data_IF_543692937961
#
_entry.id   IF_543692937961
#
_cell.length_a   1.000
_cell.length_b   1.000
_cell.length_c   1.000
_cell.angle_alpha   90.00
_cell.angle_beta   90.00
_cell.angle_gamma   90.00
#
_symmetry.space_group_name_H-M   'P 1'
#
loop_
_entity.id
_entity.type
_entity.pdbx_description
1 polymer ?
#
# COMPACT_ATOMS: atom_id res chain seq x y z
N UNK A 1 -58.05 -19.83 -52.57
CA UNK A 1 -57.51 -18.77 -52.62
C UNK A 1 -56.78 -19.37 -50.41
N UNK A 2 -55.58 -19.25 -50.55
CA UNK A 2 -55.26 -19.20 -48.95
C UNK A 2 -54.80 -17.92 -48.42
N UNK A 3 -54.91 -17.44 -47.55
CA UNK A 3 -54.65 -16.53 -47.50
C UNK A 3 -53.08 -16.18 -45.79
N UNK A 4 -51.79 -16.07 -46.38
CA UNK A 4 -50.80 -16.01 -45.42
C UNK A 4 -50.68 -14.85 -44.15
N UNK A 5 -50.62 -15.55 -43.21
CA UNK A 5 -50.40 -14.15 -41.97
C UNK A 5 -49.26 -14.42 -42.29
N UNK A 6 -48.42 -12.64 -42.16
CA UNK A 6 -46.82 -12.94 -41.48
C UNK A 6 -46.87 -12.30 -40.43
N UNK A 7 -46.08 -13.11 -39.67
CA UNK A 7 -45.93 -13.09 -38.00
C UNK A 7 -44.76 -12.04 -37.92
N UNK A 8 -44.66 -10.47 -37.48
CA UNK A 8 -43.52 -9.53 -37.46
C UNK A 8 -43.23 -9.71 -35.72
N UNK A 9 -42.03 -10.41 -35.75
CA UNK A 9 -41.37 -10.79 -34.48
C UNK A 9 -40.77 -9.30 -34.14
N UNK A 10 -41.12 -8.48 -33.16
CA UNK A 10 -40.45 -7.27 -32.67
C UNK A 10 -39.60 -8.12 -31.30
N UNK A 11 -38.02 -7.61 -31.97
CA UNK A 11 -36.98 -8.23 -31.37
C UNK A 11 -37.08 -6.60 -30.25
N UNK A 12 -37.34 -6.90 -29.19
CA UNK A 12 -37.02 -6.06 -28.09
C UNK A 12 -35.16 -6.26 -27.54
N UNK A 13 -34.86 -4.90 -27.87
CA UNK A 13 -33.16 -4.67 -27.51
C UNK A 13 -32.89 -4.17 -25.70
N UNK A 14 -33.21 -4.96 -24.77
CA UNK A 14 -32.94 -4.25 -23.83
C UNK A 14 -31.81 -3.61 -23.68
N UNK A 15 -31.64 -2.80 -23.24
CA UNK A 15 -30.30 -1.87 -22.56
C UNK A 15 -30.02 -2.40 -21.09
N UNK A 16 -29.18 -3.56 -21.21
CA UNK A 16 -28.68 -3.40 -20.19
C UNK A 16 -27.44 -2.02 -19.42
N UNK A 17 -27.85 -1.94 -18.42
CA UNK A 17 -27.49 -0.64 -17.42
C UNK A 17 -25.88 -1.38 -17.08
N UNK A 18 -24.83 -1.22 -17.75
CA UNK A 18 -23.57 -1.74 -17.05
C UNK A 18 -23.67 -0.97 -15.83
N UNK A 19 -23.95 -1.65 -14.34
CA UNK A 19 -23.60 -1.03 -12.96
C UNK A 19 -22.29 -1.43 -12.74
N UNK A 20 -21.32 -0.30 -12.62
CA UNK A 20 -20.02 -0.56 -12.15
C UNK A 20 -19.99 -0.94 -11.03
N UNK A 21 -19.71 -1.93 -11.18
CA UNK A 21 -19.52 -3.45 -9.83
C UNK A 21 -17.80 -2.56 -8.93
N UNK A 22 -18.14 -1.74 -8.17
CA UNK A 22 -17.15 -1.23 -7.08
C UNK A 22 -16.27 -2.21 -7.00
N UNK A 23 -14.73 -2.28 -7.10
CA UNK A 23 -14.03 -3.07 -6.60
C UNK A 23 -14.27 -4.04 -5.60
N UNK A 24 -14.02 -5.01 -5.55
CA UNK A 24 -14.15 -6.00 -4.03
C UNK A 24 -13.05 -6.09 -3.65
N UNK A 25 -13.52 -5.43 -1.71
CA UNK A 25 -13.24 -5.78 -1.34
C UNK A 25 -11.89 -7.39 -0.95
N UNK A 26 -11.09 -6.95 -0.79
CA UNK A 26 -10.17 -8.04 -0.78
C UNK A 26 -10.57 -9.10 0.92
N UNK A 27 -11.65 -9.79 0.91
CA UNK A 27 -11.79 -10.88 1.76
C UNK A 27 -10.65 -11.30 1.33
N UNK A 28 -9.98 -11.31 2.90
CA UNK A 28 -8.97 -12.80 3.43
C UNK A 28 -9.95 -13.41 3.75
N UNK A 29 -10.11 -14.62 2.69
CA UNK A 29 -10.86 -16.20 3.44
C UNK A 29 -10.65 -16.10 4.35
N UNK A 30 -11.25 -15.78 5.57
CA UNK A 30 -10.82 -16.72 6.87
C UNK A 30 -12.51 -18.22 6.55
N UNK A 31 -11.24 -19.07 6.18
CA UNK A 31 -11.91 -20.47 5.76
C UNK A 31 -11.73 -21.12 4.60
N UNK A 32 -10.54 -20.20 4.39
CA UNK A 32 -10.66 -21.14 2.66
C UNK A 32 -9.51 -22.62 3.13
N UNK A 33 -9.54 -24.17 2.64
CA UNK A 33 -8.65 -25.19 2.25
C UNK A 33 -7.23 -24.50 2.36
N UNK A 34 -6.56 -24.97 3.32
CA UNK A 34 -5.25 -24.82 3.35
C UNK A 34 -4.85 -24.98 1.69
N UNK A 35 -4.00 -24.19 0.54
CA UNK A 35 -3.22 -24.82 -0.01
C UNK A 35 -2.89 -25.68 -0.16
N UNK A 36 -2.81 -27.02 -1.24
CA UNK A 36 -2.43 -28.40 -0.87
C UNK A 36 -0.78 -28.18 -0.72
N UNK A 37 -0.51 -28.97 0.50
CA UNK A 37 0.83 -29.20 0.68
C UNK A 37 1.67 -29.51 0.00
N UNK A 38 1.39 -30.07 -1.42
CA UNK A 38 2.63 -30.18 -2.52
C UNK A 38 3.37 -29.06 -2.91
N UNK A 39 2.28 -27.85 -2.97
CA UNK A 39 2.77 -26.79 -3.66
C UNK A 39 4.48 -26.20 -4.01
N UNK A 40 4.62 -26.38 -2.12
CA UNK A 40 5.60 -25.71 -1.81
C UNK A 40 6.82 -26.73 -1.16
N UNK A 41 6.57 -27.74 -0.85
CA UNK A 41 6.96 -29.24 0.08
C UNK A 41 8.57 -29.31 -1.06
N UNK A 42 9.24 -29.28 -1.81
CA UNK A 42 9.92 -29.13 -3.10
C UNK A 42 10.72 -28.02 -3.47
N UNK A 43 10.25 -26.96 -2.79
CA UNK A 43 10.65 -25.81 -3.43
C UNK A 43 11.52 -24.91 -2.25
N UNK A 44 12.55 -24.10 -2.08
CA UNK A 44 12.58 -23.14 -1.32
C UNK A 44 11.85 -22.99 -0.17
N UNK A 45 12.85 -22.99 0.97
CA UNK A 45 11.67 -21.84 2.05
C UNK A 45 11.31 -20.88 2.14
N UNK A 46 11.85 -20.02 1.50
CA UNK A 46 11.07 -18.23 0.67
C UNK A 46 10.46 -18.22 -0.07
N UNK A 47 9.98 -19.53 -0.75
CA UNK A 47 9.49 -19.71 -1.60
C UNK A 47 7.61 -19.21 -1.77
N UNK A 48 7.29 -19.55 -0.66
CA UNK A 48 5.71 -18.67 -0.22
C UNK A 48 5.68 -17.30 0.15
N UNK A 49 6.77 -16.68 1.07
CA UNK A 49 6.87 -15.16 0.91
C UNK A 49 7.42 -15.05 -0.16
N UNK A 50 7.79 -15.42 -1.36
CA UNK A 50 8.80 -14.81 -2.15
C UNK A 50 6.90 -14.75 -3.13
N UNK A 51 6.05 -15.39 -3.44
CA UNK A 51 5.00 -15.67 -3.71
C UNK A 51 4.09 -14.08 -3.02
N UNK A 52 3.81 -13.89 -2.04
CA UNK A 52 3.02 -12.41 -1.30
C UNK A 52 3.66 -11.79 -1.79
N UNK A 53 5.12 -11.55 -1.92
CA UNK A 53 5.93 -9.93 -2.36
C UNK A 53 5.99 -9.94 -3.72
N UNK A 54 5.86 -10.75 -4.71
CA UNK A 54 5.80 -11.22 -5.97
C UNK A 54 4.35 -10.51 -6.28
N UNK A 55 3.65 -11.20 -5.76
CA UNK A 55 1.72 -10.68 -6.29
C UNK A 55 1.53 -9.36 -5.80
N UNK A 56 2.15 -8.86 -4.48
CA UNK A 56 2.25 -7.39 -3.84
C UNK A 56 2.48 -6.45 -4.99
N UNK A 57 3.87 -6.50 -5.57
CA UNK A 57 4.62 -5.87 -6.79
C UNK A 57 4.06 -5.91 -7.86
N UNK A 58 3.20 -7.15 -8.38
CA UNK A 58 2.48 -6.73 -9.71
C UNK A 58 0.95 -6.60 -9.14
N UNK A 59 0.50 -6.46 -8.02
CA UNK A 59 -1.04 -5.74 -8.23
C UNK A 59 -0.50 -4.31 -7.72
N UNK A 60 0.78 -3.65 -7.72
CA UNK A 60 0.68 -2.55 -7.51
C UNK A 60 0.90 -2.26 -9.14
N UNK A 61 1.89 -2.75 -9.72
CA UNK A 61 1.76 -2.09 -11.41
C UNK A 61 0.46 -2.44 -11.89
N UNK A 62 -0.35 -3.19 -11.51
CA UNK A 62 -1.39 -3.59 -12.32
C UNK A 62 -2.37 -2.01 -12.34
N UNK A 63 -2.29 -1.64 -10.47
CA UNK A 63 -3.20 -0.53 -10.24
C UNK A 63 -2.58 0.93 -10.60
N UNK A 64 -1.23 1.26 -10.82
CA UNK A 64 -0.66 2.19 -10.99
C UNK A 64 -0.76 2.50 -12.90
N UNK A 65 -0.44 1.13 -13.51
CA UNK A 65 -1.27 1.53 -14.59
C UNK A 65 -2.35 1.88 -15.21
N UNK A 66 -3.84 1.27 -14.29
CA UNK A 66 -4.58 2.14 -14.36
C UNK A 66 -5.25 3.30 -13.74
N UNK A 67 -4.46 3.61 -12.66
CA UNK A 67 -3.92 4.78 -12.83
C UNK A 67 -3.61 5.92 -13.85
N UNK A 68 -2.54 6.05 -14.59
CA UNK A 68 -1.93 6.16 -15.46
C UNK A 68 -3.01 6.71 -16.98
N UNK A 69 -3.96 4.92 -17.24
CA UNK A 69 -5.04 5.24 -18.15
C UNK A 69 -6.12 5.72 -17.77
N UNK A 70 -6.83 6.14 -16.18
CA UNK A 70 -7.90 6.83 -15.80
C UNK A 70 -6.88 8.55 -15.80
N UNK A 71 -6.24 8.66 -15.89
CA UNK A 71 -5.95 10.13 -16.11
C UNK A 71 -5.81 10.59 -17.50
N UNK A 72 -5.34 9.77 -18.12
CA UNK A 72 -5.32 9.80 -19.83
C UNK A 72 -6.27 10.21 -20.17
N UNK A 73 -7.58 9.29 -19.88
CA UNK A 73 -8.66 9.72 -20.44
C UNK A 73 -9.61 10.69 -19.72
N UNK A 74 -9.42 11.26 -18.55
CA UNK A 74 -9.90 12.18 -18.08
C UNK A 74 -8.99 13.53 -18.64
N UNK A 75 -8.08 13.38 -19.32
CA UNK A 75 -7.74 14.24 -20.02
C UNK A 75 -7.99 14.49 -21.11
N UNK A 76 -8.14 13.62 -21.89
CA UNK A 76 -8.40 13.41 -23.57
C UNK A 76 -10.17 13.64 -23.50
N UNK A 77 -11.22 13.37 -22.13
CA UNK A 77 -12.66 13.44 -22.44
C UNK A 77 -12.51 14.56 -21.60
N UNK A 78 -14.14 14.69 -21.37
CA UNK A 78 -14.74 15.18 -20.43
C UNK A 78 -15.77 14.46 -19.38
N UNK A 79 -15.46 13.01 -19.73
CA UNK A 79 -16.25 11.74 -18.94
C UNK A 79 -16.13 11.19 -18.09
N UNK A 80 -14.95 11.85 -17.27
CA UNK A 80 -14.47 11.27 -16.46
C UNK A 80 -14.51 12.76 -15.48
N UNK A 81 -14.70 12.25 -13.84
CA UNK A 81 -14.31 13.44 -12.93
C UNK A 81 -13.01 13.06 -11.84
N UNK A 82 -12.81 14.24 -11.08
CA UNK A 82 -11.63 14.14 -10.16
C UNK A 82 -12.17 13.06 -8.78
N UNK A 83 -13.21 12.84 -8.79
CA UNK A 83 -14.01 11.60 -8.15
C UNK A 83 -13.05 10.18 -8.70
N UNK A 84 -12.88 9.65 -9.90
CA UNK A 84 -12.26 8.95 -10.38
C UNK A 84 -10.93 8.78 -10.70
N UNK A 85 -10.16 9.87 -10.71
CA UNK A 85 -8.69 10.25 -9.86
C UNK A 85 -8.42 10.00 -8.95
N UNK A 86 -9.02 10.29 -7.88
CA UNK A 86 -8.93 10.38 -6.40
C UNK A 86 -9.06 9.01 -6.17
N UNK A 87 -10.40 8.31 -6.86
CA UNK A 87 -10.45 6.47 -6.25
C UNK A 87 -9.19 5.70 -7.06
N UNK A 88 -8.55 6.14 -8.33
CA UNK A 88 -7.71 5.19 -9.06
C UNK A 88 -6.52 5.52 -8.25
N UNK A 89 -5.88 7.13 -7.54
CA UNK A 89 -5.14 7.04 -7.02
C UNK A 89 -4.73 6.65 -5.50
N UNK A 90 -5.73 6.20 -4.98
CA UNK A 90 -6.22 5.28 -3.27
C UNK A 90 -6.07 3.87 -3.58
N UNK A 91 -6.07 3.42 -4.86
CA UNK A 91 -6.47 1.88 -5.10
C UNK A 91 -5.09 1.58 -5.18
N UNK A 92 -4.09 2.67 -6.06
CA UNK A 92 -3.00 2.05 -5.96
C UNK A 92 -2.03 2.93 -4.86
N UNK A 93 -2.45 3.77 -3.72
CA UNK A 93 -1.81 3.73 -2.35
C UNK A 93 -1.87 2.72 -1.41
N UNK A 94 -3.31 1.81 -1.80
CA UNK A 94 -3.23 0.52 -0.71
C UNK A 94 -2.76 -0.34 -1.60
N UNK A 95 -2.60 -0.47 -2.51
CA UNK A 95 -1.52 -1.73 -2.93
C UNK A 95 -0.12 -1.56 -2.92
N UNK A 96 0.10 0.02 -3.06
CA UNK A 96 1.76 0.44 -2.38
C UNK A 96 1.94 -0.15 -1.42
N UNK A 97 0.65 -0.01 -0.39
CA UNK A 97 0.85 -0.45 1.47
C UNK A 97 1.21 -1.68 1.60
N UNK A 98 1.00 -2.58 1.10
CA UNK A 98 1.96 -4.10 0.85
C UNK A 98 3.37 -4.06 0.45
N UNK A 99 4.26 -2.84 -0.05
CA UNK A 99 5.25 -3.44 0.19
C UNK A 99 6.19 -2.07 0.69
N UNK A 100 5.24 -1.09 1.82
CA UNK A 100 5.73 0.45 2.16
C UNK A 100 6.76 -0.47 3.17
N UNK A 101 8.05 0.53 3.89
CA UNK A 101 8.53 0.23 5.14
C UNK A 101 9.14 -1.00 4.94
N UNK A 102 9.26 -1.73 3.61
CA UNK A 102 10.60 -2.56 3.08
C UNK A 102 11.55 -2.68 3.13
N UNK A 103 12.69 -2.91 3.80
CA UNK A 103 14.27 -2.42 3.66
C UNK A 103 15.20 -4.00 3.26
N UNK A 104 14.03 -5.41 3.14
CA UNK A 104 14.73 -6.42 2.32
C UNK A 104 13.64 -6.99 0.98
N UNK A 105 14.50 -7.60 0.13
CA UNK A 105 14.24 -8.09 -1.22
C UNK A 105 15.46 -7.81 -2.17
N UNK A 106 14.51 -7.42 -3.09
CA UNK A 106 15.16 -7.02 -4.49
C UNK A 106 16.05 -5.40 -4.51
N UNK A 107 17.09 -5.46 -4.20
CA UNK A 107 17.79 -4.17 -4.48
C UNK A 107 17.15 -2.87 -5.28
N UNK A 108 16.86 -3.65 -6.70
CA UNK A 108 16.08 -2.50 -7.71
C UNK A 108 15.10 -1.61 -7.42
N UNK A 109 14.25 -2.83 -6.78
CA UNK A 109 12.77 -2.64 -5.81
C UNK A 109 13.14 -1.26 -4.69
N UNK A 110 13.70 -1.85 -3.93
CA UNK A 110 14.13 -1.17 -2.37
C UNK A 110 14.40 0.47 -3.23
N UNK A 111 14.96 0.37 -4.14
CA UNK A 111 15.76 1.90 -4.70
C UNK A 111 14.58 3.02 -5.22
N UNK A 112 13.20 1.87 -5.83
CA UNK A 112 12.23 3.09 -5.61
C UNK A 112 11.36 3.48 -4.54
N UNK A 113 11.72 3.01 -3.51
CA UNK A 113 10.82 3.37 -1.94
C UNK A 113 10.74 4.79 -2.09
N UNK A 114 11.92 5.59 -2.26
CA UNK A 114 11.67 7.13 -2.07
C UNK A 114 10.56 7.55 -3.27
N UNK A 115 10.98 7.02 -4.82
CA UNK A 115 10.57 7.84 -5.84
C UNK A 115 8.79 7.58 -5.59
N UNK A 116 8.48 6.34 -5.34
CA UNK A 116 7.01 6.24 -4.77
C UNK A 116 6.10 7.07 -4.27
N UNK A 117 6.93 7.49 -2.99
CA UNK A 117 6.29 7.79 -1.52
C UNK A 117 7.50 8.85 -1.19
N UNK A 118 7.20 9.64 -1.32
CA UNK A 118 8.29 10.73 -0.01
C UNK A 118 7.47 11.23 1.21
N UNK A 119 7.99 10.06 2.23
CA UNK A 119 7.20 10.72 3.61
C UNK A 119 8.47 10.01 4.71
N UNK A 120 8.65 11.06 5.64
CA UNK A 120 7.53 11.76 6.03
C UNK A 120 8.22 13.24 5.64
N UNK A 121 7.05 14.06 5.22
CA UNK A 121 7.43 15.65 4.82
C UNK A 121 7.59 16.59 5.80
N UNK A 122 8.79 16.88 6.62
CA UNK A 122 8.57 17.43 7.96
C UNK A 122 8.66 19.21 7.72
N UNK A 123 8.47 19.56 6.16
CA UNK A 123 8.78 20.93 6.07
C UNK A 123 7.78 21.20 4.78
N UNK A 124 6.85 20.21 4.30
CA UNK A 124 6.11 20.47 3.18
C UNK A 124 6.53 20.77 2.08
N UNK A 125 7.42 20.02 1.27
CA UNK A 125 8.53 20.20 0.80
C UNK A 125 7.67 19.81 -0.83
N UNK A 126 7.62 18.86 -0.54
CA UNK A 126 6.35 18.26 -1.86
C UNK A 126 5.26 19.56 -2.02
N UNK A 127 4.29 20.17 -1.25
CA UNK A 127 3.48 21.27 -1.47
C UNK A 127 4.54 22.52 -1.92
N UNK A 128 5.50 22.45 -1.59
CA UNK A 128 6.26 24.29 -2.11
C UNK A 128 6.77 23.67 -4.00
N UNK A 129 7.70 22.26 -3.71
CA UNK A 129 7.64 21.69 -4.84
C UNK A 129 6.72 21.83 -5.92
N UNK A 130 5.60 21.03 -5.65
CA UNK A 130 4.65 21.12 -6.32
C UNK A 130 3.95 22.19 -7.03
N UNK A 131 3.68 23.29 -5.87
CA UNK A 131 3.24 24.89 -6.17
C UNK A 131 4.24 25.52 -7.04
N UNK A 132 5.24 25.25 -7.31
CA UNK A 132 6.52 25.53 -8.18
C UNK A 132 6.32 24.71 -9.45
N UNK A 133 5.86 23.38 -9.60
CA UNK A 133 6.45 21.91 -11.20
C UNK A 133 4.86 22.69 -11.81
N UNK A 134 3.68 23.19 -11.19
CA UNK A 134 2.64 23.34 -12.14
C UNK A 134 2.03 24.67 -12.53
N UNK A 135 2.92 25.80 -11.59
CA UNK A 135 2.76 27.11 -12.12
C UNK A 135 4.03 27.17 -14.05
N UNK A 136 4.73 26.09 -13.83
CA UNK A 136 5.64 26.39 -15.06
C UNK A 136 4.59 25.84 -16.29
N UNK A 137 4.91 26.27 -17.63
CA UNK A 137 4.29 26.58 -18.32
C UNK A 137 5.02 25.98 -19.70
N UNK A 138 4.64 24.42 -19.30
CA UNK A 138 5.73 23.01 -19.29
C UNK A 138 4.43 22.26 -19.47
N UNK A 139 4.07 21.45 -20.18
CA UNK A 139 3.35 19.92 -20.46
C UNK A 139 4.48 19.23 -19.80
N UNK A 140 4.63 18.03 -18.82
CA UNK A 140 6.03 17.49 -18.12
C UNK A 140 5.79 16.24 -18.97
N UNK A 141 6.58 15.21 -18.76
CA UNK A 141 7.06 14.07 -19.89
C UNK A 141 7.46 13.19 -18.05
N UNK A 142 7.14 11.87 -17.65
CA UNK A 142 7.30 10.95 -17.15
C UNK A 142 9.31 10.87 -16.83
N UNK A 143 9.63 10.99 -18.23
CA UNK A 143 11.10 11.38 -18.07
C UNK A 143 11.73 12.08 -17.24
N UNK A 144 11.16 13.35 -17.76
CA UNK A 144 11.17 14.53 -16.55
C UNK A 144 11.60 15.00 -15.19
N UNK A 145 9.89 14.06 -14.73
CA UNK A 145 9.61 13.77 -13.32
C UNK A 145 10.74 12.80 -12.66
N UNK A 146 11.21 11.51 -13.80
CA UNK A 146 12.10 10.97 -12.83
C UNK A 146 13.62 11.58 -12.42
N UNK A 147 14.04 11.98 -13.56
CA UNK A 147 15.13 13.52 -13.18
C UNK A 147 15.21 14.52 -12.10
N UNK A 148 13.81 14.44 -11.74
CA UNK A 148 13.73 15.68 -10.67
C UNK A 148 13.70 14.97 -9.15
N UNK A 149 13.11 16.01 -8.42
CA UNK A 149 13.29 15.60 -6.66
C UNK A 149 12.43 14.56 -6.44
N UNK A 150 12.80 13.74 -5.95
CA UNK A 150 11.31 12.84 -4.71
C UNK A 150 10.06 13.21 -4.41
N UNK A 151 10.26 14.51 -4.62
CA UNK A 151 8.90 14.78 -3.78
C UNK A 151 7.85 15.35 -4.95
N UNK A 152 8.26 15.22 -6.49
CA UNK A 152 7.53 15.73 -7.14
C UNK A 152 7.29 14.45 -8.08
N UNK A 153 7.52 13.27 -7.49
CA UNK A 153 7.53 11.88 -8.48
C UNK A 153 6.37 10.89 -8.21
N UNK A 154 5.89 10.91 -7.25
CA UNK A 154 5.45 10.00 -6.56
C UNK A 154 3.89 9.76 -6.13
N UNK A 155 3.11 8.84 -4.92
CA UNK A 155 1.75 9.01 -4.30
C UNK A 155 1.44 10.30 -3.69
N UNK A 156 2.88 11.04 -2.68
CA UNK A 156 2.69 12.19 -2.52
C UNK A 156 2.71 13.37 -3.12
N UNK A 157 2.96 13.51 -4.61
CA UNK A 157 2.73 14.92 -5.22
C UNK A 157 1.33 14.52 -5.71
N UNK A 158 1.07 13.30 -6.23
CA UNK A 158 -0.35 12.69 -6.95
C UNK A 158 -1.27 13.19 -6.26
N UNK A 159 -1.76 13.03 -4.47
CA UNK A 159 -1.69 13.04 -3.71
C UNK A 159 -2.37 14.85 -3.31
N UNK A 160 -0.87 15.72 -3.45
CA UNK A 160 -1.35 16.98 -3.89
C UNK A 160 -1.68 17.67 -4.89
N UNK A 161 -1.63 17.16 -6.24
CA UNK A 161 -2.26 17.61 -7.20
C UNK A 161 -4.02 17.37 -6.71
N UNK A 162 -4.37 16.15 -6.49
CA UNK A 162 -5.97 15.88 -6.31
C UNK A 162 -6.73 16.15 -5.25
N UNK A 163 -5.78 16.83 -4.21
CA UNK A 163 -6.47 17.35 -2.73
C UNK A 163 -6.12 18.41 -2.24
N UNK A 164 -5.15 19.25 -2.62
CA UNK A 164 -4.49 20.28 -2.20
C UNK A 164 -5.22 21.00 -2.64
N UNK A 165 -5.76 22.62 -1.59
CA UNK A 165 -6.12 24.38 -2.45
C UNK A 165 -5.73 24.64 -3.20
N UNK A 166 -4.43 24.82 -3.07
CA UNK A 166 -3.43 25.35 -3.88
C UNK A 166 -3.28 24.67 -5.59
N UNK A 167 -3.92 23.66 -5.72
CA UNK A 167 -3.82 22.98 -6.98
C UNK A 167 -4.11 23.37 -8.00
N UNK A 168 -4.05 23.53 -9.50
CA UNK A 168 -4.51 23.63 -10.39
C UNK A 168 -6.29 22.87 -10.76
N UNK A 169 -6.03 21.60 -9.88
CA UNK A 169 -7.31 20.62 -10.87
C UNK A 169 -8.96 20.70 -10.53
N UNK A 170 -9.02 21.94 -9.43
CA UNK A 170 -10.04 22.44 -9.05
C UNK A 170 -10.28 24.10 -10.22
N UNK A 171 -9.49 24.22 -10.79
CA UNK A 171 -9.88 25.24 -11.75
C UNK A 171 -8.88 25.54 -13.24
N UNK A 172 -8.39 24.50 -13.52
CA UNK A 172 -7.25 24.76 -14.50
C UNK A 172 -7.00 22.93 -14.99
N UNK A 173 -8.11 22.39 -15.30
CA UNK A 173 -8.04 21.07 -16.24
C UNK A 173 -6.72 21.00 -16.92
N UNK A 174 -6.42 21.68 -18.19
CA UNK A 174 -5.21 21.73 -18.63
C UNK A 174 -3.68 21.66 -17.57
N UNK A 175 -3.88 22.14 -17.03
CA UNK A 175 -2.28 22.48 -16.10
C UNK A 175 -2.30 21.14 -15.57
N UNK A 176 -3.64 20.95 -14.56
CA UNK A 176 -3.27 19.95 -14.19
C UNK A 176 -3.20 18.30 -14.72
N UNK A 177 -3.76 18.28 -15.99
CA UNK A 177 -3.36 17.59 -16.82
C UNK A 177 -1.90 17.62 -17.10
N UNK A 178 -1.25 18.42 -17.41
CA UNK A 178 0.56 18.41 -17.39
C UNK A 178 1.46 17.93 -16.81
N UNK A 179 0.74 17.98 -15.67
CA UNK A 179 1.21 17.49 -14.55
C UNK A 179 0.88 15.72 -14.08
N UNK A 180 -0.33 15.47 -14.41
CA UNK A 180 -0.75 14.46 -13.56
C UNK A 180 -0.81 13.64 -14.73
N UNK A 181 -0.72 13.29 -15.63
CA UNK A 181 -0.66 12.44 -16.39
C UNK A 181 0.96 12.07 -16.45
N UNK A 182 1.69 13.10 -16.46
CA UNK A 182 3.76 13.09 -16.37
C UNK A 182 3.11 12.24 -14.82
N UNK A 183 3.10 12.60 -13.92
CA UNK A 183 3.31 12.05 -12.52
C UNK A 183 2.76 10.26 -12.68
N UNK A 184 1.36 10.53 -13.03
CA UNK A 184 0.95 8.71 -13.42
C UNK A 184 1.22 7.89 -14.17
N UNK A 185 2.30 8.21 -15.05
CA UNK A 185 2.89 7.77 -16.07
C UNK A 185 4.76 7.36 -15.04
N UNK A 186 5.02 8.16 -14.65
CA UNK A 186 6.13 8.05 -13.34
C UNK A 186 5.87 7.06 -12.32
N UNK A 187 4.47 7.26 -11.94
CA UNK A 187 4.52 6.11 -10.84
C UNK A 187 4.17 4.51 -11.49
N UNK A 188 3.79 4.61 -12.56
CA UNK A 188 3.27 2.93 -13.81
C UNK A 188 4.40 2.81 -13.97
N UNK A 189 6.01 3.58 -13.73
CA UNK A 189 6.97 3.28 -14.70
C UNK A 189 8.18 2.72 -13.24
N UNK A 190 7.55 3.39 -12.08
CA UNK A 190 8.66 2.73 -10.99
C UNK A 190 7.81 1.84 -10.19
N UNK A 191 6.40 1.38 -10.78
CA UNK A 191 5.79 0.02 -10.21
C UNK A 191 6.36 -1.40 -11.12
N UNK A 192 6.53 -0.69 -12.43
CA UNK A 192 7.15 -1.75 -13.19
C UNK A 192 8.55 -1.93 -12.87
N UNK A 193 9.62 -1.15 -12.25
CA UNK A 193 10.61 -1.47 -11.93
C UNK A 193 10.43 -2.14 -10.69
N UNK A 194 9.74 -2.43 -10.07
CA UNK A 194 9.61 -3.22 -8.80
C UNK A 194 8.70 -4.44 -9.24
N UNK A 195 8.09 -4.76 -10.16
CA UNK A 195 7.48 -5.75 -10.16
C UNK A 195 8.44 -6.78 -11.41
N UNK A 196 9.46 -5.67 -12.22
CA UNK A 196 10.55 -6.72 -12.95
C UNK A 196 11.68 -7.03 -11.54
N UNK A 197 11.76 -6.28 -10.38
CA UNK A 197 12.73 -6.75 -9.66
C UNK A 197 12.34 -8.51 -8.98
N UNK A 198 10.84 -8.15 -9.14
CA UNK A 198 10.50 -9.15 -8.25
C UNK A 198 10.30 -9.99 -9.17
N UNK A 199 10.87 -10.36 -10.33
CA UNK A 199 10.57 -11.60 -11.75
C UNK A 199 11.16 -12.64 -10.88
N UNK A 200 12.47 -12.19 -10.10
CA UNK A 200 13.38 -13.82 -9.67
C UNK A 200 13.08 -13.38 -8.14
N UNK A 201 12.99 -15.16 -7.12
CA UNK A 201 12.98 -14.67 -5.90
C UNK A 201 14.76 -14.73 -5.39
N UNK A 202 15.00 -13.36 -4.69
CA UNK A 202 16.30 -12.95 -4.18
C UNK A 202 16.90 -13.20 -3.21
N UNK A 203 15.87 -14.58 -2.61
CA UNK A 203 16.25 -15.84 -0.92
C UNK A 203 16.82 -16.84 -1.76
N UNK A 204 15.93 -17.42 -3.06
CA UNK A 204 16.45 -18.49 -3.04
C UNK A 204 17.88 -19.11 -2.76
N UNK A 205 18.77 -18.38 -2.90
CA UNK A 205 20.19 -19.22 -2.49
C UNK A 205 20.98 -19.31 -0.98
N UNK A 206 19.99 -18.62 -0.08
CA UNK A 206 20.13 -18.43 1.24
C UNK A 206 20.08 -19.52 2.20
N UNK A 207 21.23 -20.15 3.29
CA UNK A 207 20.56 -21.34 3.84
C UNK A 207 19.38 -20.60 4.92
N UNK A 208 19.07 -21.80 5.66
CA UNK A 208 17.93 -22.04 6.33
C UNK A 208 18.18 -20.07 7.48
N UNK A 209 18.68 -20.17 7.64
CA UNK A 209 19.55 -19.26 9.22
C UNK A 209 19.71 -17.72 8.36
N UNK A 210 20.34 -17.66 7.52
CA UNK A 210 20.05 -16.22 6.85
C UNK A 210 18.49 -16.16 6.32
N UNK A 211 17.88 -17.20 6.24
CA UNK A 211 16.59 -17.05 5.09
C UNK A 211 15.91 -16.21 6.46
N UNK A 212 16.05 -17.06 7.90
CA UNK A 212 14.96 -16.73 9.08
C UNK A 212 15.18 -15.02 9.59
N UNK A 213 16.91 -14.65 9.19
CA UNK A 213 16.60 -13.39 9.75
C UNK A 213 16.40 -12.52 8.34
N UNK A 214 16.62 -12.66 7.32
CA UNK A 214 15.80 -11.83 6.40
C UNK A 214 14.46 -11.87 6.64
N UNK A 215 13.99 -12.99 6.65
CA UNK A 215 12.18 -12.86 7.07
C UNK A 215 12.05 -12.02 7.80
N UNK A 216 12.59 -12.64 9.27
CA UNK A 216 12.18 -11.56 10.26
C UNK A 216 12.51 -9.92 10.40
N UNK A 217 14.07 -9.99 9.54
CA UNK A 217 13.69 -8.24 9.46
C UNK A 217 12.75 -8.02 8.20
N UNK A 218 12.38 -8.26 6.99
CA UNK A 218 11.60 -8.09 6.22
C UNK A 218 10.22 -7.74 7.09
N UNK A 219 9.25 -8.52 7.79
CA UNK A 219 8.51 -7.97 8.44
C UNK A 219 8.55 -7.08 9.39
N UNK A 220 9.40 -6.71 10.43
CA UNK A 220 10.20 -5.92 11.56
C UNK A 220 9.83 -4.46 10.76
N UNK A 221 10.92 -4.79 10.05
CA UNK A 221 11.08 -3.55 8.86
C UNK A 221 9.33 -2.70 8.56
N UNK A 222 8.64 -3.56 8.11
CA UNK A 222 7.38 -3.29 7.53
C UNK A 222 6.30 -2.80 8.93
N UNK A 223 6.46 -3.28 9.94
CA UNK A 223 5.80 -2.97 11.22
C UNK A 223 6.23 -1.87 11.87
N UNK A 224 7.53 -1.54 11.96
CA UNK A 224 8.50 -0.05 12.66
C UNK A 224 8.36 0.64 11.80
N UNK A 225 8.13 1.00 10.50
CA UNK A 225 7.84 1.77 9.72
C UNK A 225 5.96 2.12 9.91
N UNK A 226 5.04 1.59 9.88
CA UNK A 226 3.32 1.18 10.21
C UNK A 226 3.73 2.01 11.47
N UNK A 227 4.77 1.68 12.67
CA UNK A 227 4.25 2.73 14.04
C UNK A 227 5.24 3.66 13.97
N UNK A 228 5.93 4.27 13.20
CA UNK A 228 6.29 5.51 12.65
C UNK A 228 5.25 6.54 11.95
N UNK A 229 4.54 5.56 11.20
CA UNK A 229 3.15 6.52 10.63
C UNK A 229 2.60 7.17 11.84
N UNK A 230 2.53 5.84 12.47
CA UNK A 230 1.75 6.65 14.05
C UNK A 230 2.23 7.62 15.20
N UNK A 231 3.33 7.05 15.54
CA UNK A 231 4.01 7.96 16.30
C UNK A 231 4.31 9.32 16.25
N UNK A 232 4.84 9.57 14.57
CA UNK A 232 5.16 10.70 14.69
C UNK A 232 3.76 12.27 14.57
N UNK A 233 2.64 11.53 13.95
CA UNK A 233 1.30 12.57 13.92
C UNK A 233 0.99 12.42 15.87
N UNK A 234 0.98 11.01 16.57
CA UNK A 234 0.85 11.73 17.98
C UNK A 234 1.55 12.32 18.59
N UNK A 235 3.11 12.71 18.79
CA UNK A 235 3.91 13.20 18.79
C UNK A 235 4.02 13.26 20.38
N UNK A 236 3.49 14.31 21.51
CA UNK A 236 3.41 13.77 22.81
C UNK A 236 2.21 13.85 23.19
N UNK A 237 2.37 13.84 24.28
CA UNK A 237 0.28 13.44 24.71
C UNK A 237 0.04 15.26 25.12
N UNK A 238 -1.30 15.35 24.59
CA UNK A 238 -1.81 16.61 24.24
C UNK A 238 -0.94 17.69 23.28
N UNK A 239 -0.32 17.32 22.43
CA UNK A 239 0.85 18.36 21.73
C UNK A 239 0.72 17.84 20.55
N UNK A 240 -0.33 16.73 20.06
CA UNK A 240 0.01 16.16 18.54
C UNK A 240 -0.07 16.91 17.12
N UNK A 241 0.81 16.16 16.58
CA UNK A 241 1.13 17.26 15.34
C UNK A 241 0.30 16.14 13.79
N UNK A 242 -0.79 16.54 13.43
CA UNK A 242 -1.85 16.16 12.60
C UNK A 242 -1.21 16.25 11.37
N UNK A 243 -0.80 17.08 10.64
CA UNK A 243 -0.02 17.26 9.51
C UNK A 243 1.23 16.39 9.10
N UNK A 244 1.58 15.65 10.39
CA UNK A 244 2.90 14.60 10.05
C UNK A 244 2.07 12.73 9.96
N UNK A 245 0.88 12.95 9.91
CA UNK A 245 -0.10 11.74 9.16
C UNK A 245 0.82 11.80 7.86
N UNK A 246 0.66 10.43 7.54
CA UNK A 246 0.50 10.32 5.71
C UNK A 246 -0.38 10.60 5.14
N UNK A 247 -0.86 10.88 3.92
CA UNK A 247 -1.80 11.34 3.30
C UNK A 247 -2.94 12.03 3.88
N UNK A 248 -2.35 12.64 4.82
CA UNK A 248 -3.10 13.61 5.25
C UNK A 248 -4.35 14.86 4.65
N UNK A 249 -3.73 14.96 3.68
CA UNK A 249 -4.84 16.09 2.57
C UNK A 249 -5.93 14.72 1.95
N UNK A 250 -5.57 13.71 1.59
CA UNK A 250 -6.85 13.10 1.09
C UNK A 250 -7.57 12.30 2.21
N UNK A 251 -7.06 12.17 3.93
CA UNK A 251 -7.76 11.83 4.79
C UNK A 251 -7.75 10.35 5.00
N UNK A 252 -6.92 9.70 3.85
CA UNK A 252 -7.03 8.42 4.26
C UNK A 252 -5.60 7.51 4.93
N UNK A 253 -5.01 8.21 5.90
CA UNK A 253 -4.13 7.70 6.61
C UNK A 253 -4.52 6.34 7.36
N UNK A 254 -5.27 6.33 8.34
CA UNK A 254 -5.57 5.13 8.75
C UNK A 254 -6.36 3.51 7.55
N UNK A 255 -6.97 4.48 6.94
CA UNK A 255 -7.24 3.21 5.70
C UNK A 255 -5.87 2.91 5.08
N UNK A 256 -5.14 3.62 5.04
CA UNK A 256 -3.74 3.47 4.55
C UNK A 256 -3.13 2.37 5.12
N UNK A 257 -2.60 2.70 6.72
CA UNK A 257 -1.84 1.87 7.55
C UNK A 257 -3.01 0.52 7.77
N UNK A 258 -4.35 0.58 7.33
CA UNK A 258 -4.93 -0.72 7.73
C UNK A 258 -4.57 -1.92 6.95
N UNK A 259 -4.47 -1.24 5.58
CA UNK A 259 -3.97 -1.99 4.70
C UNK A 259 -2.48 -2.61 5.36
N UNK A 260 -1.62 -1.87 5.43
CA UNK A 260 0.26 -1.94 5.79
C UNK A 260 -0.34 -3.80 6.82
N UNK A 261 -1.40 -3.26 7.64
CA UNK A 261 -1.76 -4.27 8.73
C UNK A 261 -1.99 -5.53 8.36
N UNK A 262 -3.11 -5.22 7.58
CA UNK A 262 -3.42 -6.81 6.62
C UNK A 262 -2.21 -7.17 5.61
N UNK A 263 -1.53 -6.55 5.17
CA UNK A 263 -0.52 -7.26 4.53
C UNK A 263 0.77 -8.25 4.90
N UNK A 264 1.33 -7.15 6.46
CA UNK A 264 2.06 -7.85 7.39
C UNK A 264 1.45 -9.20 7.78
N UNK A 265 0.08 -9.53 8.04
CA UNK A 265 -1.00 -10.40 8.50
C UNK A 265 -0.19 -11.44 7.50
N UNK A 266 -0.50 -11.10 6.03
CA UNK A 266 -0.65 -11.80 4.70
C UNK A 266 0.69 -12.48 4.67
N UNK A 267 2.12 -11.76 5.02
CA UNK A 267 3.12 -11.94 5.02
C UNK A 267 3.62 -13.19 5.87
N UNK A 268 3.42 -12.58 7.50
CA UNK A 268 3.21 -13.76 8.38
C UNK A 268 2.51 -14.83 8.26
N UNK A 269 1.68 -15.39 7.50
CA UNK A 269 1.04 -16.26 7.48
C UNK A 269 1.55 -17.26 5.98
N UNK A 270 1.64 -15.90 4.75
CA UNK A 270 2.79 -16.38 3.52
C UNK A 270 1.89 -18.04 3.14
N UNK A 271 0.65 -17.88 2.57
CA UNK A 271 0.09 -18.61 2.15
C UNK A 271 0.00 -19.76 3.06
N UNK A 272 0.06 -20.32 4.55
CA UNK A 272 0.37 -21.04 5.28
C UNK A 272 1.51 -22.11 5.63
N UNK A 273 2.67 -21.54 4.54
CA UNK A 273 4.07 -21.76 5.47
C UNK A 273 5.15 -20.85 5.56
N UNK A 274 4.53 -19.05 6.01
CA UNK A 274 5.27 -18.44 6.65
C UNK A 274 5.84 -19.00 8.56
N UNK A 275 6.04 -17.60 9.20
CA UNK A 275 6.59 -17.86 10.74
C UNK A 275 5.42 -18.41 11.23
N UNK A 276 3.83 -18.37 11.15
CA UNK A 276 3.13 -19.27 11.63
C UNK A 276 3.42 -20.55 11.97
N UNK A 277 3.78 -21.43 10.70
CA UNK A 277 3.87 -22.58 9.96
C UNK A 277 4.94 -22.91 10.93
N UNK A 278 6.26 -21.99 10.76
CA UNK A 278 7.26 -22.26 11.26
C UNK A 278 7.22 -22.31 13.10
N UNK A 279 6.78 -21.37 13.73
CA UNK A 279 6.21 -21.70 15.06
C UNK A 279 5.91 -22.75 15.25
N UNK A 280 4.75 -23.44 15.04
CA UNK A 280 3.91 -25.07 15.01
C UNK A 280 4.85 -25.52 14.77
N UNK A 281 5.40 -25.57 13.68
CA UNK A 281 6.56 -26.98 13.54
C UNK A 281 7.40 -27.22 14.44
N UNK A 282 7.81 -25.64 15.08
CA UNK A 282 8.08 -25.90 16.03
C UNK A 282 8.12 -26.51 17.81
N UNK A 283 6.84 -26.75 17.95
CA UNK A 283 5.63 -26.76 18.94
C UNK A 283 4.95 -25.50 19.64
N UNK A 284 5.75 -24.46 19.24
CA UNK A 284 5.15 -22.66 19.46
C UNK A 284 3.62 -22.22 19.36
N UNK A 285 3.00 -23.53 19.80
CA UNK A 285 1.94 -23.15 19.04
C UNK A 285 0.76 -21.50 19.85
N UNK A 286 1.16 -21.41 21.17
CA UNK A 286 0.65 -20.36 21.78
C UNK A 286 1.07 -19.41 21.37
N UNK A 287 2.25 -19.53 20.80
CA UNK A 287 2.90 -17.94 20.04
C UNK A 287 2.42 -17.65 18.76
N UNK A 288 2.56 -18.83 18.23
CA UNK A 288 1.91 -18.43 17.01
C UNK A 288 0.55 -17.84 17.44
N UNK A 289 -0.31 -18.40 18.15
CA UNK A 289 -1.86 -18.11 18.13
C UNK A 289 -1.98 -16.97 18.93
N UNK A 290 -1.11 -16.10 19.62
CA UNK A 290 -0.96 -14.93 20.32
C UNK A 290 -0.57 -13.63 19.44
N UNK A 291 0.12 -14.62 18.34
CA UNK A 291 0.68 -13.35 16.83
C UNK A 291 -0.67 -13.18 15.76
N UNK A 292 -1.44 -14.40 15.74
CA UNK A 292 -2.56 -14.23 14.94
C UNK A 292 -3.82 -13.64 15.45
N UNK A 293 -4.28 -13.99 16.56
CA UNK A 293 -4.97 -12.93 17.79
C UNK A 293 -4.82 -11.77 18.10
N UNK A 294 -3.43 -11.14 17.97
CA UNK A 294 -2.94 -10.09 18.25
C UNK A 294 -3.00 -9.07 16.78
N UNK A 295 -2.45 -9.44 15.33
CA UNK A 295 -3.46 -9.41 13.98
C UNK A 295 -4.64 -8.93 14.38
N UNK A 296 -5.88 -10.04 14.47
CA UNK A 296 -7.07 -9.70 14.40
C UNK A 296 -7.79 -8.99 15.20
N UNK A 297 -7.18 -8.96 16.81
CA UNK A 297 -7.62 -7.92 17.26
C UNK A 297 -7.12 -6.41 16.74
N UNK A 298 -5.94 -6.47 16.55
CA UNK A 298 -5.91 -4.85 15.72
C UNK A 298 -6.89 -4.66 14.97
N UNK A 299 -7.09 -5.38 13.70
CA UNK A 299 -7.71 -4.93 12.18
C UNK A 299 -9.06 -5.33 13.38
N UNK A 300 -9.65 -5.71 13.59
CA UNK A 300 -11.31 -6.26 13.75
C UNK A 300 -11.80 -4.69 15.07
N UNK A 301 -10.75 -4.10 15.32
CA UNK A 301 -10.73 -2.86 16.37
C UNK A 301 -10.41 -1.74 15.60
N UNK A 302 -9.90 -1.73 14.44
CA UNK A 302 -9.18 -0.51 13.58
C UNK A 302 -10.55 0.47 13.45
N UNK A 303 -9.79 1.71 13.85
CA UNK A 303 -11.17 2.70 13.74
C UNK A 303 -11.78 2.78 12.01
N UNK A 304 -13.18 3.06 12.24
CA UNK A 304 -14.07 3.24 10.83
C UNK A 304 -13.44 4.77 10.28
N UNK A 305 -13.17 6.08 11.30
CA UNK A 305 -12.79 7.06 10.70
C UNK A 305 -11.59 6.29 9.80
N UNK A 306 -11.00 7.00 8.66
CA UNK A 306 -10.13 6.94 7.57
C UNK A 306 -8.83 7.55 7.80
N UNK A 307 -9.43 9.32 8.31
CA UNK A 307 -8.42 10.60 8.78
C UNK A 307 -7.81 10.21 9.98
N UNK A 308 -6.53 10.01 10.42
CA UNK A 308 -5.23 10.01 11.65
C UNK A 308 -5.69 11.65 11.67
N UNK A 309 -6.03 12.98 10.70
CA UNK A 309 -5.59 14.11 11.09
C UNK A 309 -6.91 14.44 11.64
N UNK A 310 -8.53 14.23 11.21
CA UNK A 310 -9.19 14.51 11.73
C UNK A 310 -8.92 13.75 13.58
N UNK A 311 -9.01 13.20 13.32
CA UNK A 311 -9.29 12.16 14.51
C UNK A 311 -8.11 12.37 15.69
N UNK A 312 -7.05 13.51 15.63
CA UNK A 312 -5.89 13.88 16.39
C UNK A 312 -6.27 15.34 16.59
N UNK A 313 -7.57 16.08 15.94
CA UNK A 313 -8.29 17.25 16.43
C UNK A 313 -9.08 16.65 17.88
N UNK A 314 -9.36 15.68 18.62
CA UNK A 314 -9.82 15.34 19.68
C UNK A 314 -9.22 14.90 20.40
N UNK A 315 -9.44 14.75 21.93
CA UNK A 315 -8.97 13.95 22.72
C UNK A 315 -9.38 12.75 22.57
N UNK A 316 -10.32 12.15 22.67
CA UNK A 316 -11.25 11.16 22.21
C UNK A 316 -10.46 10.27 21.02
N UNK A 317 -10.37 11.10 19.92
CA UNK A 317 -9.61 10.61 18.66
C UNK A 317 -8.27 10.18 18.56
N UNK A 318 -7.52 11.13 19.30
CA UNK A 318 -6.28 10.99 19.91
C UNK A 318 -6.09 9.47 20.72
N UNK A 319 -7.26 8.88 22.10
CA UNK A 319 -6.71 8.08 22.61
C UNK A 319 -6.97 6.96 21.50
N UNK A 320 -7.98 6.98 20.96
CA UNK A 320 -8.49 5.46 19.55
C UNK A 320 -6.91 5.13 18.98
N UNK A 321 -6.01 6.42 18.43
CA UNK A 321 -5.18 6.40 17.35
C UNK A 321 -4.24 5.67 18.44
N UNK A 322 -3.74 6.22 19.83
CA UNK A 322 -2.86 5.64 20.52
C UNK A 322 -2.73 4.49 21.03
N UNK A 323 -4.24 3.72 20.93
CA UNK A 323 -4.77 2.53 21.41
C UNK A 323 -4.56 1.53 20.37
N UNK A 324 -4.52 2.14 19.01
CA UNK A 324 -4.33 1.12 18.03
C UNK A 324 -2.58 1.04 18.38
N UNK A 325 -2.01 2.28 18.21
CA UNK A 325 -0.41 1.75 18.53
C UNK A 325 0.38 1.28 19.20
N UNK A 326 -0.31 1.27 20.78
CA UNK A 326 0.08 -0.04 21.12
C UNK A 326 -0.25 -1.46 20.93
N UNK A 327 -1.38 -1.73 20.58
CA UNK A 327 -1.43 -2.89 19.52
C UNK A 327 -0.41 -3.55 19.05
N UNK A 328 -0.03 -2.38 17.88
CA UNK A 328 1.51 -2.77 17.10
C UNK A 328 2.66 -2.77 17.81
N UNK A 329 2.65 -1.87 19.25
CA UNK A 329 3.66 -2.21 19.87
C UNK A 329 3.66 -3.71 20.42
N UNK A 330 2.94 -4.33 20.98
CA UNK A 330 2.46 -5.70 21.53
C UNK A 330 3.04 -6.51 20.74
N UNK A 331 2.55 -6.53 19.28
CA UNK A 331 2.47 -6.96 18.11
C UNK A 331 4.35 -6.90 17.74
N UNK A 332 4.91 -6.15 17.84
CA UNK A 332 6.29 -5.76 17.52
C UNK A 332 6.87 -6.63 18.54
N UNK A 333 6.69 -6.50 20.20
CA UNK A 333 7.11 -7.48 21.02
C UNK A 333 7.40 -8.93 20.87
N UNK A 334 6.08 -9.09 20.37
CA UNK A 334 6.08 -10.40 19.83
C UNK A 334 6.63 -11.02 19.18
N UNK A 335 7.09 -10.29 17.88
CA UNK A 335 7.84 -10.64 16.50
C UNK A 335 9.14 -10.43 16.79
N UNK A 336 9.51 -9.12 17.65
CA UNK A 336 11.47 -8.73 17.65
C UNK A 336 11.85 -9.43 19.01
N UNK A 337 11.13 -9.81 19.82
CA UNK A 337 12.01 -10.40 21.26
C UNK A 337 11.73 -11.82 21.62
N UNK A 338 10.01 -12.16 20.93
CA UNK A 338 9.63 -13.87 21.57
C UNK A 338 9.96 -14.53 19.94
N UNK A 339 9.40 -13.96 18.89
CA UNK A 339 10.05 -14.83 18.04
C UNK A 339 11.44 -14.72 17.49
N UNK A 340 12.30 -13.63 17.69
CA UNK A 340 13.77 -13.57 17.40
C UNK A 340 14.77 -14.48 18.09
N UNK A 341 14.42 -15.15 19.92
CA UNK A 341 14.55 -15.67 20.62
C UNK A 341 14.45 -17.33 20.21
N UNK A 342 13.28 -17.60 19.38
CA UNK A 342 12.67 -18.54 19.34
C UNK A 342 13.43 -19.22 17.95
N UNK A 343 13.75 -18.38 17.28
CA UNK A 343 14.18 -18.76 15.62
C UNK A 343 15.84 -18.47 16.05
N UNK A 344 16.44 -18.51 17.26
CA UNK A 344 17.57 -17.62 17.49
C UNK A 344 18.47 -16.97 16.18
N UNK A 345 17.73 -16.24 15.51
CA UNK A 345 18.04 -14.67 15.12
C UNK A 345 17.75 -13.40 15.76
N UNK A 346 18.68 -12.46 15.34
CA UNK A 346 18.76 -11.15 15.25
C UNK A 346 18.44 -9.84 15.16
N UNK A 347 17.26 -9.85 14.92
CA UNK A 347 16.32 -8.38 14.67
C UNK A 347 17.58 -7.54 14.46
N UNK A 348 18.27 -6.85 13.06
CA UNK A 348 18.77 -5.76 13.11
C UNK A 348 18.35 -4.39 13.36
N UNK A 349 19.06 -3.30 14.15
CA UNK A 349 19.09 -2.31 13.99
C UNK A 349 18.56 -1.47 12.85
N UNK A 350 17.62 -0.56 11.99
CA UNK A 350 16.57 0.30 11.33
C UNK A 350 18.01 0.79 11.03
N UNK A 351 18.06 1.62 9.73
CA UNK A 351 19.12 2.90 9.24
C UNK A 351 18.37 3.84 9.25
N UNK A 352 16.77 3.74 10.37
CA UNK A 352 15.76 4.61 10.24
C UNK A 352 15.86 5.05 12.24
N UNK A 353 16.47 4.47 12.89
CA UNK A 353 16.60 4.09 14.50
C UNK A 353 17.68 5.67 14.97
N UNK A 354 18.33 6.62 14.09
CA UNK A 354 19.33 7.60 14.06
C UNK A 354 18.88 8.83 13.81
N UNK A 355 17.39 9.50 13.29
CA UNK A 355 16.82 10.42 13.55
C UNK A 355 15.96 10.80 14.20
#
# INVERSE_FOLDING_TARGET
MKKTLSLCLLALVGCQSNDAQMPQEIAVQSGGELPDNKQYANLHISEAVYDVEKEAAFLLLAEAQQQALIWQQYCGSEDLTEDSLKSAWHSTMLRWMALQGQERGPENALKESWNMQFWPDKKNTTGRKMSTLVKADKAWSANDLSQMSVTVQGLGSMEWLLYDKASPIHKDKIKACDSGLAISLNIADKSDNIADAWQANPWKTLDEKKWRTEYLNLLSNQLEYSMKKMSRPLAKVGKPRPYFAESWRSETSLSNLKANVEAMKALYIAHGFGLDKELRDRGRIQLADSIVEQFDLTLDTWPEESSMFAMLKSKEGYRNVLAQFNKLEHLKYLIHEEVAIELGVVVGFNATDGD
#
